data_IF_162352537600
#
_entry.id   IF_162352537600
#
_cell.length_a   1.000
_cell.length_b   1.000
_cell.length_c   1.000
_cell.angle_alpha   90.00
_cell.angle_beta   90.00
_cell.angle_gamma   90.00
#
_symmetry.space_group_name_H-M   'P 1'
#
loop_
_entity.id
_entity.type
_entity.pdbx_description
1 polymer ?
2 polymer ?
3 non-polymer ?
4 water ?
#
# COMPACT_ATOMS: atom_id res chain seq x y z
N UNK A 1 9.67 -11.43 -17.12
CA UNK A 1 10.36 -10.21 -16.61
C UNK A 1 9.39 -9.11 -16.14
N UNK A 2 9.72 -8.55 -14.98
CA UNK A 2 8.99 -7.49 -14.28
C UNK A 2 7.80 -6.72 -14.88
N UNK A 3 6.67 -6.81 -14.18
CA UNK A 3 5.43 -6.12 -14.55
C UNK A 3 4.74 -5.63 -13.27
N UNK A 4 4.14 -4.45 -13.31
CA UNK A 4 3.43 -3.90 -12.15
C UNK A 4 1.96 -3.81 -12.51
N UNK A 5 1.19 -4.84 -12.15
CA UNK A 5 -0.23 -4.87 -12.47
C UNK A 5 -1.18 -4.71 -11.28
N UNK A 6 -2.36 -4.19 -11.56
CA UNK A 6 -3.40 -3.99 -10.54
C UNK A 6 -4.16 -5.30 -10.43
N UNK A 7 -3.98 -5.98 -9.31
CA UNK A 7 -4.62 -7.25 -9.06
C UNK A 7 -6.06 -7.08 -8.58
N UNK A 8 -6.99 -7.57 -9.40
CA UNK A 8 -8.42 -7.50 -9.12
C UNK A 8 -8.91 -8.78 -8.45
N UNK A 9 -9.70 -8.62 -7.39
CA UNK A 9 -10.26 -9.77 -6.69
C UNK A 9 -11.56 -10.12 -7.40
N UNK A 10 -11.44 -10.72 -8.58
CA UNK A 10 -12.58 -11.07 -9.41
C UNK A 10 -13.06 -12.52 -9.31
N UNK A 11 -12.59 -13.26 -8.31
CA UNK A 11 -13.02 -14.64 -8.15
C UNK A 11 -12.46 -15.65 -9.15
N UNK A 12 -11.42 -15.28 -9.88
CA UNK A 12 -10.80 -16.19 -10.84
C UNK A 12 -9.65 -16.93 -10.17
N UNK A 13 -9.37 -18.15 -10.61
CA UNK A 13 -8.28 -18.94 -10.05
C UNK A 13 -6.95 -18.20 -10.15
N UNK A 14 -6.67 -17.64 -11.32
CA UNK A 14 -5.41 -16.93 -11.54
C UNK A 14 -5.15 -15.77 -10.58
N UNK A 15 -6.04 -14.79 -10.56
CA UNK A 15 -5.87 -13.63 -9.69
C UNK A 15 -5.92 -13.99 -8.21
N UNK A 16 -6.77 -14.95 -7.87
CA UNK A 16 -6.91 -15.36 -6.48
C UNK A 16 -5.65 -16.08 -5.97
N UNK A 17 -4.85 -16.62 -6.89
CA UNK A 17 -3.61 -17.29 -6.50
C UNK A 17 -2.59 -16.19 -6.21
N UNK A 18 -2.58 -15.18 -7.08
CA UNK A 18 -1.67 -14.05 -6.95
C UNK A 18 -1.96 -13.24 -5.69
N UNK A 19 -3.24 -13.09 -5.34
CA UNK A 19 -3.60 -12.35 -4.14
C UNK A 19 -3.17 -13.11 -2.90
N UNK A 20 -3.33 -14.43 -2.92
CA UNK A 20 -2.93 -15.24 -1.77
C UNK A 20 -1.41 -15.18 -1.59
N UNK A 21 -0.69 -15.23 -2.71
CA UNK A 21 0.77 -15.16 -2.65
C UNK A 21 1.20 -13.82 -2.07
N UNK A 22 0.55 -12.75 -2.50
CA UNK A 22 0.85 -11.40 -2.04
C UNK A 22 0.53 -11.30 -0.55
N UNK A 23 -0.59 -11.91 -0.16
CA UNK A 23 -1.03 -11.92 1.22
C UNK A 23 -0.01 -12.64 2.09
N UNK A 24 0.51 -13.76 1.60
CA UNK A 24 1.50 -14.52 2.35
C UNK A 24 2.81 -13.73 2.47
N UNK A 25 3.13 -12.93 1.46
CA UNK A 25 4.34 -12.12 1.51
C UNK A 25 4.14 -11.06 2.58
N UNK A 26 2.94 -10.49 2.62
CA UNK A 26 2.60 -9.47 3.61
C UNK A 26 2.74 -9.96 5.05
N UNK A 27 2.18 -11.13 5.36
CA UNK A 27 2.25 -11.63 6.72
C UNK A 27 3.66 -12.05 7.12
N UNK A 28 4.46 -12.44 6.13
CA UNK A 28 5.83 -12.86 6.35
C UNK A 28 6.69 -11.63 6.67
N UNK A 29 6.42 -10.54 5.96
CA UNK A 29 7.17 -9.31 6.13
C UNK A 29 6.60 -8.35 7.16
N UNK A 30 5.45 -8.71 7.71
CA UNK A 30 4.77 -7.88 8.70
C UNK A 30 4.29 -8.78 9.83
N UNK A 31 5.23 -9.39 10.58
CA UNK A 31 4.92 -10.29 11.70
C UNK A 31 4.03 -9.73 12.79
N UNK A 32 3.94 -8.41 12.89
CA UNK A 32 3.09 -7.80 13.91
C UNK A 32 1.62 -7.74 13.50
N UNK A 33 1.35 -7.98 12.22
CA UNK A 33 -0.01 -7.96 11.69
C UNK A 33 -0.72 -9.29 11.87
N UNK A 34 -1.96 -9.27 12.38
CA UNK A 34 -2.63 -10.56 12.52
C UNK A 34 -2.83 -11.00 11.07
N UNK A 35 -2.49 -12.24 10.76
CA UNK A 35 -2.63 -12.72 9.40
C UNK A 35 -4.08 -12.67 8.90
N UNK A 36 -5.04 -12.96 9.77
CA UNK A 36 -6.44 -12.99 9.34
C UNK A 36 -6.85 -11.58 9.03
N UNK A 37 -6.09 -10.66 9.61
CA UNK A 37 -6.39 -9.30 9.38
C UNK A 37 -5.93 -8.90 7.98
N UNK A 38 -4.74 -9.34 7.58
CA UNK A 38 -4.25 -9.02 6.27
C UNK A 38 -5.22 -9.60 5.22
N UNK A 39 -5.72 -10.81 5.48
CA UNK A 39 -6.65 -11.49 4.59
C UNK A 39 -7.93 -10.68 4.36
N UNK A 40 -8.48 -10.19 5.46
CA UNK A 40 -9.70 -9.40 5.41
C UNK A 40 -9.58 -8.18 4.50
N UNK A 41 -8.51 -7.40 4.67
CA UNK A 41 -8.34 -6.21 3.85
C UNK A 41 -7.97 -6.51 2.40
N UNK A 42 -7.04 -7.43 2.19
CA UNK A 42 -6.62 -7.78 0.83
C UNK A 42 -7.78 -8.31 -0.02
N UNK A 43 -8.63 -9.16 0.56
CA UNK A 43 -9.74 -9.71 -0.20
C UNK A 43 -11.07 -8.99 -0.02
N UNK A 44 -11.07 -7.82 0.61
CA UNK A 44 -12.33 -7.11 0.76
C UNK A 44 -12.64 -6.45 -0.59
N UNK A 45 -13.86 -5.97 -0.75
CA UNK A 45 -14.28 -5.36 -2.00
C UNK A 45 -13.64 -4.00 -2.24
N UNK A 46 -13.45 -3.23 -1.17
CA UNK A 46 -12.88 -1.89 -1.24
C UNK A 46 -11.39 -1.78 -1.56
N UNK A 47 -10.65 -2.87 -1.42
CA UNK A 47 -9.22 -2.83 -1.66
C UNK A 47 -8.70 -3.31 -3.00
N UNK A 48 -7.53 -2.79 -3.36
CA UNK A 48 -6.85 -3.14 -4.60
C UNK A 48 -5.39 -3.41 -4.27
N UNK A 49 -4.74 -4.22 -5.09
CA UNK A 49 -3.34 -4.54 -4.89
C UNK A 49 -2.58 -4.40 -6.19
N UNK A 50 -1.51 -3.61 -6.17
CA UNK A 50 -0.69 -3.48 -7.35
C UNK A 50 0.47 -4.40 -7.03
N UNK A 51 0.73 -5.37 -7.89
CA UNK A 51 1.80 -6.30 -7.63
C UNK A 51 2.96 -6.23 -8.61
N UNK A 52 4.09 -6.75 -8.15
CA UNK A 52 5.31 -6.82 -8.94
C UNK A 52 5.32 -8.27 -9.37
N UNK A 53 5.15 -8.50 -10.66
CA UNK A 53 5.12 -9.85 -11.18
C UNK A 53 6.38 -10.18 -11.94
N UNK A 54 7.08 -11.22 -11.49
CA UNK A 54 8.29 -11.65 -12.16
C UNK A 54 7.77 -12.52 -13.30
N UNK A 55 7.97 -12.04 -14.52
CA UNK A 55 7.49 -12.72 -15.71
C UNK A 55 5.99 -12.41 -15.78
N UNK A 56 5.20 -13.45 -16.03
CA UNK A 56 3.75 -13.32 -16.10
C UNK A 56 3.17 -14.30 -15.09
N UNK A 57 3.90 -14.57 -14.00
CA UNK A 57 3.41 -15.57 -13.04
C UNK A 57 3.78 -15.47 -11.56
N UNK A 58 4.98 -15.02 -11.23
CA UNK A 58 5.39 -14.98 -9.83
C UNK A 58 5.37 -13.63 -9.13
N UNK A 59 4.68 -13.58 -7.99
CA UNK A 59 4.58 -12.36 -7.19
C UNK A 59 5.81 -12.20 -6.30
N UNK A 60 6.47 -11.05 -6.41
CA UNK A 60 7.64 -10.82 -5.58
C UNK A 60 7.44 -9.62 -4.66
N UNK A 61 6.30 -8.96 -4.79
CA UNK A 61 5.99 -7.82 -3.96
C UNK A 61 4.72 -7.12 -4.39
N UNK A 62 4.33 -6.09 -3.65
CA UNK A 62 3.14 -5.36 -4.00
C UNK A 62 2.69 -4.38 -2.94
N UNK A 63 1.62 -3.65 -3.25
CA UNK A 63 1.06 -2.69 -2.32
C UNK A 63 -0.46 -2.79 -2.34
N UNK A 64 -1.04 -2.94 -1.15
CA UNK A 64 -2.48 -3.04 -0.99
C UNK A 64 -3.00 -1.69 -0.51
N UNK A 65 -3.92 -1.10 -1.27
CA UNK A 65 -4.45 0.21 -0.94
C UNK A 65 -5.96 0.30 -1.10
N UNK A 66 -6.54 1.39 -0.60
CA UNK A 66 -7.97 1.62 -0.69
C UNK A 66 -8.22 3.06 -1.13
N UNK A 67 -8.89 3.22 -2.27
CA UNK A 67 -9.21 4.55 -2.77
C UNK A 67 -10.53 5.04 -2.22
N UNK A 68 -10.56 6.32 -1.85
CA UNK A 68 -11.77 6.97 -1.38
C UNK A 68 -11.96 8.02 -2.48
N UNK A 69 -12.46 7.54 -3.62
CA UNK A 69 -12.66 8.34 -4.82
C UNK A 69 -13.30 9.72 -4.69
N UNK A 70 -14.51 9.80 -4.10
CA UNK A 70 -15.11 11.13 -3.98
C UNK A 70 -14.17 12.14 -3.31
N UNK A 71 -13.54 11.72 -2.22
CA UNK A 71 -12.63 12.57 -1.46
C UNK A 71 -11.27 12.75 -2.15
N UNK A 72 -10.97 11.86 -3.08
CA UNK A 72 -9.72 11.89 -3.84
C UNK A 72 -8.42 11.67 -3.04
N UNK A 73 -8.43 10.64 -2.20
CA UNK A 73 -7.24 10.28 -1.45
C UNK A 73 -7.28 8.77 -1.28
N UNK A 74 -6.12 8.16 -1.08
CA UNK A 74 -6.08 6.72 -0.90
C UNK A 74 -5.21 6.37 0.28
N UNK A 75 -5.55 5.27 0.94
CA UNK A 75 -4.78 4.83 2.08
C UNK A 75 -4.01 3.58 1.71
N UNK A 76 -2.74 3.53 2.10
CA UNK A 76 -1.92 2.36 1.84
C UNK A 76 -2.16 1.45 3.03
N UNK A 77 -2.59 0.23 2.76
CA UNK A 77 -2.85 -0.75 3.82
C UNK A 77 -1.57 -1.54 4.12
N UNK A 78 -1.00 -2.16 3.08
CA UNK A 78 0.23 -2.94 3.23
C UNK A 78 1.18 -2.76 2.04
N UNK A 79 2.48 -2.83 2.34
CA UNK A 79 3.53 -2.72 1.33
C UNK A 79 4.65 -3.69 1.68
N UNK A 80 5.11 -4.46 0.70
CA UNK A 80 6.20 -5.40 0.97
C UNK A 80 6.78 -6.05 -0.28
N UNK A 81 8.02 -6.50 -0.14
CA UNK A 81 8.74 -7.20 -1.21
C UNK A 81 9.22 -8.47 -0.54
N UNK A 82 9.11 -9.60 -1.22
CA UNK A 82 9.53 -10.86 -0.62
C UNK A 82 11.03 -10.86 -0.26
N UNK A 83 11.38 -11.55 0.82
CA UNK A 83 12.75 -11.61 1.32
C UNK A 83 13.86 -11.69 0.27
N UNK A 84 13.88 -12.76 -0.51
CA UNK A 84 14.92 -12.97 -1.51
C UNK A 84 14.95 -11.96 -2.66
N UNK A 85 14.06 -10.98 -2.63
CA UNK A 85 14.02 -9.97 -3.69
C UNK A 85 14.21 -8.54 -3.18
N UNK A 86 14.43 -8.40 -1.88
CA UNK A 86 14.63 -7.07 -1.29
C UNK A 86 15.99 -6.50 -1.66
N UNK A 87 16.14 -5.19 -1.50
CA UNK A 87 17.38 -4.47 -1.80
C UNK A 87 17.81 -4.63 -3.27
N UNK A 88 16.84 -4.55 -4.18
CA UNK A 88 17.10 -4.65 -5.61
C UNK A 88 16.39 -3.49 -6.31
N UNK A 89 15.85 -2.57 -5.52
CA UNK A 89 15.16 -1.42 -6.08
C UNK A 89 13.69 -1.61 -6.42
N UNK A 90 13.16 -2.81 -6.20
CA UNK A 90 11.76 -3.09 -6.52
C UNK A 90 10.76 -2.28 -5.70
N UNK A 91 11.00 -2.21 -4.39
CA UNK A 91 10.11 -1.46 -3.52
C UNK A 91 9.95 -0.02 -3.94
N UNK A 92 11.03 0.61 -4.38
CA UNK A 92 10.98 2.01 -4.80
C UNK A 92 10.30 2.15 -6.16
N UNK A 93 10.53 1.18 -7.04
CA UNK A 93 9.91 1.21 -8.36
C UNK A 93 8.41 0.98 -8.21
N UNK A 94 8.04 0.22 -7.18
CA UNK A 94 6.64 -0.07 -6.90
C UNK A 94 5.92 1.21 -6.48
N UNK A 95 6.51 1.91 -5.52
CA UNK A 95 5.93 3.15 -5.01
C UNK A 95 5.79 4.18 -6.12
N UNK A 96 6.79 4.26 -7.00
CA UNK A 96 6.75 5.20 -8.12
C UNK A 96 5.63 4.81 -9.09
N UNK A 97 5.46 3.52 -9.32
CA UNK A 97 4.42 3.05 -10.22
C UNK A 97 3.07 3.35 -9.59
N UNK A 98 2.98 3.12 -8.28
CA UNK A 98 1.76 3.39 -7.54
C UNK A 98 1.35 4.86 -7.63
N UNK A 99 2.30 5.76 -7.38
CA UNK A 99 2.00 7.19 -7.44
C UNK A 99 1.55 7.60 -8.83
N UNK A 100 2.20 7.06 -9.85
CA UNK A 100 1.83 7.37 -11.22
C UNK A 100 0.41 6.89 -11.50
N UNK A 101 0.09 5.71 -10.99
CA UNK A 101 -1.24 5.15 -11.16
C UNK A 101 -2.29 6.00 -10.45
N UNK A 102 -2.01 6.37 -9.20
CA UNK A 102 -2.93 7.19 -8.42
C UNK A 102 -3.15 8.54 -9.08
N UNK A 103 -2.10 9.07 -9.70
CA UNK A 103 -2.20 10.34 -10.40
C UNK A 103 -3.20 10.19 -11.56
N UNK A 104 -3.12 9.07 -12.28
CA UNK A 104 -4.03 8.81 -13.39
C UNK A 104 -5.44 8.52 -12.88
N UNK A 105 -5.55 8.08 -11.63
CA UNK A 105 -6.84 7.78 -11.02
C UNK A 105 -7.44 9.02 -10.38
N UNK A 106 -6.81 10.16 -10.61
CA UNK A 106 -7.29 11.43 -10.07
C UNK A 106 -7.28 11.44 -8.54
N UNK A 107 -6.25 10.85 -7.95
CA UNK A 107 -6.12 10.84 -6.50
C UNK A 107 -5.14 11.97 -6.14
N UNK A 108 -5.52 12.79 -5.16
CA UNK A 108 -4.71 13.94 -4.75
C UNK A 108 -3.75 13.70 -3.58
N UNK A 109 -4.11 12.79 -2.68
CA UNK A 109 -3.24 12.50 -1.55
C UNK A 109 -3.17 11.02 -1.24
N UNK A 110 -2.01 10.60 -0.77
CA UNK A 110 -1.80 9.23 -0.35
C UNK A 110 -1.61 9.35 1.15
N UNK A 111 -2.27 8.49 1.89
CA UNK A 111 -2.15 8.51 3.35
C UNK A 111 -1.72 7.14 3.81
N UNK A 112 -0.93 7.10 4.87
CA UNK A 112 -0.48 5.83 5.40
C UNK A 112 -0.04 6.01 6.83
N UNK A 113 -0.44 5.07 7.68
CA UNK A 113 -0.03 5.11 9.06
C UNK A 113 1.33 4.42 9.07
N UNK A 114 2.28 4.98 9.81
CA UNK A 114 3.62 4.41 9.86
C UNK A 114 4.10 4.28 11.30
N UNK A 115 5.09 3.42 11.51
CA UNK A 115 5.63 3.21 12.84
C UNK A 115 7.11 2.87 12.77
N UNK A 116 7.86 3.37 13.74
CA UNK A 116 9.29 3.10 13.83
C UNK A 116 10.09 3.43 12.57
N UNK A 117 10.71 2.41 11.99
CA UNK A 117 11.53 2.57 10.80
C UNK A 117 10.71 3.06 9.62
N UNK A 118 9.48 2.55 9.52
CA UNK A 118 8.59 2.90 8.42
C UNK A 118 8.41 4.39 8.20
N UNK A 119 8.47 5.19 9.26
CA UNK A 119 8.31 6.63 9.11
C UNK A 119 9.44 7.16 8.24
N UNK A 120 10.67 6.75 8.55
CA UNK A 120 11.82 7.19 7.78
C UNK A 120 11.73 6.68 6.36
N UNK A 121 11.24 5.46 6.19
CA UNK A 121 11.11 4.89 4.86
C UNK A 121 10.14 5.71 4.00
N UNK A 122 8.99 6.06 4.56
CA UNK A 122 8.02 6.83 3.79
C UNK A 122 8.47 8.26 3.56
N UNK A 123 9.33 8.78 4.43
CA UNK A 123 9.85 10.13 4.25
C UNK A 123 10.71 10.11 2.98
N UNK A 124 11.48 9.04 2.81
CA UNK A 124 12.32 8.91 1.62
C UNK A 124 11.46 8.79 0.37
N UNK A 125 10.23 8.31 0.53
CA UNK A 125 9.31 8.14 -0.59
C UNK A 125 8.43 9.37 -0.83
N UNK A 126 8.70 10.46 -0.12
CA UNK A 126 7.91 11.66 -0.35
C UNK A 126 6.76 11.93 0.61
N UNK A 127 6.60 11.10 1.62
CA UNK A 127 5.54 11.31 2.60
C UNK A 127 6.07 12.20 3.73
N UNK A 128 5.20 13.01 4.32
CA UNK A 128 5.58 13.90 5.42
C UNK A 128 4.66 13.70 6.62
N UNK A 129 5.12 14.14 7.79
CA UNK A 129 4.33 14.02 9.01
C UNK A 129 3.26 15.11 9.10
N UNK A 130 3.58 16.31 8.63
CA UNK A 130 2.58 17.37 8.66
C UNK A 130 1.72 17.25 7.42
N UNK A 131 0.43 17.53 7.55
CA UNK A 131 -0.48 17.39 6.42
C UNK A 131 -0.90 18.72 5.80
N UNK A 132 -1.01 18.75 4.48
CA UNK A 132 -1.46 19.94 3.79
C UNK A 132 -2.90 19.65 3.38
N UNK A 133 -3.36 18.45 3.73
CA UNK A 133 -4.73 18.03 3.45
C UNK A 133 -5.54 18.18 4.73
N UNK A 134 -6.69 18.87 4.66
CA UNK A 134 -7.57 19.10 5.80
C UNK A 134 -8.07 17.83 6.51
N UNK A 135 -7.90 17.81 7.83
CA UNK A 135 -8.31 16.70 8.69
C UNK A 135 -9.69 16.12 8.35
N UNK A 136 -10.69 16.99 8.38
CA UNK A 136 -12.07 16.62 8.12
C UNK A 136 -12.30 15.86 6.83
N UNK A 137 -11.30 15.85 5.95
CA UNK A 137 -11.46 15.13 4.69
C UNK A 137 -11.34 13.64 4.91
N UNK A 138 -10.38 13.23 5.74
CA UNK A 138 -10.22 11.81 6.01
C UNK A 138 -10.99 11.39 7.25
N UNK A 139 -11.25 12.33 8.15
CA UNK A 139 -11.98 12.00 9.37
C UNK A 139 -13.34 11.41 9.01
N UNK A 140 -13.66 10.28 9.61
CA UNK A 140 -14.92 9.63 9.31
C UNK A 140 -14.75 8.55 8.26
N UNK A 141 -13.64 8.61 7.53
CA UNK A 141 -13.36 7.62 6.50
C UNK A 141 -12.18 6.76 6.92
N UNK A 142 -11.12 7.42 7.37
CA UNK A 142 -9.93 6.73 7.83
C UNK A 142 -9.91 6.79 9.35
N UNK A 143 -9.74 5.65 10.00
CA UNK A 143 -9.73 5.60 11.46
C UNK A 143 -8.60 6.47 12.02
N UNK A 144 -8.89 7.14 13.12
CA UNK A 144 -7.93 8.03 13.76
C UNK A 144 -7.25 7.38 14.96
N UNK A 145 -6.10 6.77 14.73
CA UNK A 145 -5.38 6.11 15.81
C UNK A 145 -4.37 7.06 16.46
N UNK A 146 -4.38 7.13 17.78
CA UNK A 146 -3.44 7.98 18.51
C UNK A 146 -2.07 7.32 18.57
N UNK A 147 -2.05 5.99 18.52
CA UNK A 147 -0.80 5.26 18.59
C UNK A 147 0.01 5.23 17.31
N UNK A 148 -0.54 5.74 16.22
CA UNK A 148 0.21 5.71 14.98
C UNK A 148 0.49 7.08 14.39
N UNK A 149 1.55 7.17 13.60
CA UNK A 149 1.90 8.43 12.95
C UNK A 149 1.27 8.42 11.55
N UNK A 150 0.34 9.34 11.31
CA UNK A 150 -0.32 9.43 10.01
C UNK A 150 0.49 10.30 9.05
N UNK A 151 0.93 9.72 7.94
CA UNK A 151 1.72 10.45 6.96
C UNK A 151 0.99 10.62 5.64
N UNK A 152 1.32 11.69 4.92
CA UNK A 152 0.65 11.96 3.66
C UNK A 152 1.61 12.35 2.54
N UNK A 153 1.21 12.03 1.32
CA UNK A 153 2.00 12.37 0.16
C UNK A 153 1.09 13.05 -0.85
N UNK A 154 1.42 14.30 -1.17
CA UNK A 154 0.65 15.06 -2.13
C UNK A 154 1.02 14.56 -3.51
N UNK A 155 0.01 14.30 -4.33
CA UNK A 155 0.24 13.86 -5.70
C UNK A 155 -0.15 15.03 -6.58
N UNK A 156 0.84 15.76 -7.07
CA UNK A 156 0.59 16.90 -7.93
C UNK A 156 0.13 16.37 -9.29
N UNK A 157 -0.91 16.98 -9.88
CA UNK A 157 -1.44 16.56 -11.18
C UNK A 157 -0.47 16.37 -12.36
N UNK A 158 0.65 17.09 -12.38
CA UNK A 158 1.54 16.90 -13.50
C UNK A 158 3.03 16.87 -13.21
N UNK A 159 3.38 16.16 -12.14
CA UNK A 159 4.75 15.93 -11.72
C UNK A 159 4.96 14.50 -12.23
N UNK A 160 6.13 14.21 -12.79
CA UNK A 160 6.36 12.86 -13.28
C UNK A 160 6.82 11.94 -12.16
N UNK A 161 5.91 11.12 -11.67
CA UNK A 161 6.26 10.15 -10.64
C UNK A 161 6.41 8.87 -11.45
N UNK A 162 7.06 7.87 -10.88
CA UNK A 162 7.18 6.61 -11.60
C UNK A 162 8.30 6.44 -12.60
N UNK A 163 8.40 7.35 -13.57
CA UNK A 163 9.42 7.32 -14.64
C UNK A 163 8.75 7.05 -15.98
N UNK B 3 -16.24 -2.02 8.58
CA UNK B 3 -15.31 -2.70 9.53
C UNK B 3 -15.88 -3.94 10.12
N UNK B 4 -15.28 -5.08 9.88
CA UNK B 4 -15.75 -6.26 10.61
C UNK B 4 -14.35 -6.67 11.01
N UNK B 5 -13.48 -6.01 10.24
CA UNK B 5 -12.03 -6.01 10.19
C UNK B 5 -11.79 -5.00 9.03
N UNK B 6 -11.36 -3.78 9.30
CA UNK B 6 -11.22 -2.84 8.18
C UNK B 6 -10.81 -1.38 8.37
N UNK B 7 -9.71 -0.96 7.74
CA UNK B 7 -9.19 0.42 7.71
C UNK B 7 -8.34 0.56 6.45
N UNK B 8 -7.36 -0.36 6.38
CA UNK B 8 -6.37 -0.47 5.32
C UNK B 8 -5.09 -0.07 6.05
N UNK B 9 -4.52 -0.98 6.85
CA UNK B 9 -3.33 -0.64 7.64
C UNK B 9 -2.21 -1.62 7.96
N UNK B 10 -0.98 -1.05 8.14
CA UNK B 10 0.40 -1.63 8.41
C UNK B 10 0.92 -2.27 9.76
N UNK B 11 2.23 -2.15 10.11
CA UNK B 11 2.78 -2.75 11.37
C UNK B 11 4.27 -2.64 11.62
N UNK B 12 5.02 -2.32 10.57
CA UNK B 12 6.45 -2.27 10.74
C UNK B 12 6.92 -1.54 11.92
N UNK B 13 7.42 -2.35 12.79
CA UNK B 13 7.98 -1.82 13.96
C UNK B 13 9.37 -2.31 13.88
N UNK B 14 10.22 -1.37 13.50
CA UNK B 14 11.62 -1.60 13.40
C UNK B 14 11.94 -2.77 12.52
N UNK B 15 12.22 -2.49 11.25
CA UNK B 15 12.57 -3.54 10.31
C UNK B 15 14.01 -3.88 10.57
N UNK B 16 14.21 -4.62 11.62
CA UNK B 16 15.53 -5.04 11.97
C UNK B 16 15.13 -5.92 13.07
N UNK B 17 14.96 -7.09 12.55
CA UNK B 17 14.55 -8.26 13.18
C UNK B 17 15.11 -8.97 11.95
X LIG C 1 16.34 -4.20 6.01
X LIG C 1 16.99 -2.96 6.00
X LIG C 1 17.00 -2.07 4.98
X LIG C 1 16.32 -2.48 3.89
X LIG C 1 15.59 -3.71 3.73
X LIG C 1 15.62 -4.65 4.92
X LIG C 1 15.02 -5.79 4.94
X LIG C 1 15.00 -3.80 2.50
X LIG C 1 15.35 -2.63 1.88
X LIG C 1 16.14 -1.79 2.67
X LIG C 1 16.77 -0.45 2.29
X LIG C 1 18.03 -0.64 1.45
X LIG C 1 19.14 -0.71 2.34
X LIG C 1 18.13 0.59 0.49
X LIG C 1 19.13 1.53 0.77
X LIG C 1 18.71 3.17 0.78
X LIG C 1 18.21 3.54 -0.70
X LIG C 1 20.01 4.05 1.06
X LIG C 1 17.57 3.40 1.87
X LIG C 1 16.67 1.05 0.38
X LIG C 1 15.88 0.36 1.45
X LIG C 1 16.08 0.83 -1.00
X LIG C 1 14.92 -0.03 -0.87
X LIG C 1 14.40 -0.80 -2.20
X LIG C 1 15.44 -1.81 -2.59
X LIG C 1 13.95 0.17 -3.25
X LIG C 1 13.23 -1.54 -1.60
X LIG C 1 12.81 -3.08 -1.36
X LIG C 1 13.75 -3.82 -0.46
X LIG C 1 12.60 -3.91 -2.61
X LIG C 1 11.36 -2.76 -0.65
X LIG C 1 10.24 -2.52 1.55
X LIG C 1 11.29 -1.96 0.55
X LIG C 1 9.98 -1.55 2.77
X LIG C 1 8.97 -2.65 0.67
X LIG C 1 10.84 -3.90 2.10
X LIG C 1 12.02 -3.63 2.93
X LIG C 1 9.86 -4.75 2.91
X LIG C 1 9.04 -5.62 2.29
X LIG C 1 9.88 -4.55 4.21
X LIG C 1 9.04 -5.27 5.17
X LIG C 1 7.60 -4.83 5.06
X LIG C 1 7.45 -3.42 5.57
X LIG C 1 7.97 -3.02 6.68
X LIG C 1 6.74 -2.66 4.76
X LIG C 1 6.39 -1.19 4.94
X LIG C 1 5.29 -1.08 5.98
X LIG C 1 3.74 -2.07 5.68
#
# INVERSE_FOLDING_TARGET
>A
LLDFDILTNDGTHRNMKLLIDLKNIFSRQLPKMPKEYIVKLVFDRHHESMVILKNKQKVIGGICFRQYKPQRFAEVAFLAVTANEQVRGYGTRLMNKFKDHMQKQNIEYLLTYADNFAIGYFKKQGFTKEHRMPQEKWKGYIKDYDGGTLMECYIHPYVDYGR
>B
QTARKSTGGKAPRKQLASK
>C hetero
1 COA N1A C2A N3A C4A C5A C6A N6A N7A C8A N9A C1B C2B O2B C3B O3B P3B O7A O8A O9A C4B O4B C5B O5B P1A O1A O2A O3A P2A O4A O5A O6A CBP CCP CDP CEP CAP OAP C9P O9P N8P C7P C6P C5P O5P N4P C3P C2P S1P
#
